data_IF_034609334679
#
_entry.id   IF_034609334679
#
_cell.length_a   1.000
_cell.length_b   1.000
_cell.length_c   1.000
_cell.angle_alpha   90.00
_cell.angle_beta   90.00
_cell.angle_gamma   90.00
#
_symmetry.space_group_name_H-M   'P 1'
#
loop_
_entity.id
_entity.type
_entity.pdbx_description
1 polymer ?
#
# COMPACT_ATOMS: atom_id res chain seq x y z
N UNK A 1 -15.59 58.56 -12.23
CA UNK A 1 -14.66 57.44 -11.45
C UNK A 1 -13.90 56.48 -12.32
N UNK A 2 -12.99 57.03 -12.50
CA UNK A 2 -12.02 56.50 -13.32
C UNK A 2 -11.43 55.07 -12.52
N UNK A 3 -11.55 53.99 -13.21
CA UNK A 3 -11.00 52.76 -12.78
C UNK A 3 -9.99 52.44 -13.50
N UNK A 4 -8.98 52.96 -12.82
CA UNK A 4 -7.29 52.45 -13.71
C UNK A 4 -7.82 51.27 -14.22
N UNK A 5 -6.92 51.05 -15.15
CA UNK A 5 -6.07 49.78 -15.89
C UNK A 5 -5.23 48.76 -15.69
N UNK A 6 -4.40 49.61 -14.15
CA UNK A 6 -3.27 49.13 -13.96
C UNK A 6 -3.26 48.50 -13.01
N UNK A 7 -5.06 48.04 -12.30
CA UNK A 7 -5.17 46.70 -11.09
C UNK A 7 -5.37 45.48 -11.91
N UNK A 8 -5.25 45.25 -13.63
CA UNK A 8 -5.31 43.68 -13.91
C UNK A 8 -3.68 43.23 -14.15
N UNK A 9 -2.86 43.85 -14.12
CA UNK A 9 -1.30 43.40 -14.35
C UNK A 9 -0.94 43.31 -12.98
N UNK A 10 -1.13 42.48 -12.04
CA UNK A 10 -0.54 42.39 -10.71
C UNK A 10 -0.64 41.05 -10.71
N UNK A 11 1.04 40.40 -11.34
CA UNK A 11 1.40 39.19 -11.23
C UNK A 11 1.15 38.12 -11.43
N UNK A 12 1.01 36.94 -12.16
CA UNK A 12 1.27 35.73 -12.22
C UNK A 12 2.20 35.52 -10.69
N UNK A 13 1.70 34.65 -9.70
CA UNK A 13 2.30 34.15 -8.89
C UNK A 13 3.41 33.17 -9.57
N UNK A 14 4.71 33.95 -9.64
CA UNK A 14 6.05 32.71 -9.86
C UNK A 14 6.54 31.90 -8.49
N UNK A 15 5.49 31.34 -7.81
CA UNK A 15 5.91 30.12 -7.02
C UNK A 15 6.55 29.64 -7.47
N UNK A 16 7.81 28.92 -7.40
CA UNK A 16 8.05 27.96 -8.06
C UNK A 16 7.78 26.64 -8.04
N UNK A 17 7.07 26.30 -9.29
CA UNK A 17 6.25 24.44 -9.70
C UNK A 17 7.60 23.54 -9.06
N UNK A 18 6.65 23.26 -7.55
CA UNK A 18 7.79 21.97 -7.58
C UNK A 18 7.83 20.65 -8.69
N UNK A 19 8.64 19.99 -9.14
CA UNK A 19 9.13 18.97 -10.10
C UNK A 19 7.98 18.11 -9.43
N UNK A 20 6.97 17.99 -11.03
CA UNK A 20 5.63 17.38 -10.86
C UNK A 20 6.06 15.60 -9.86
N UNK A 21 7.31 14.87 -10.05
CA UNK A 21 7.66 13.91 -9.24
C UNK A 21 7.70 13.96 -8.13
N UNK A 22 8.32 15.22 -7.59
CA UNK A 22 8.71 15.53 -5.61
C UNK A 22 6.72 15.75 -5.45
N UNK A 23 6.35 16.01 -5.68
CA UNK A 23 4.77 16.32 -5.66
C UNK A 23 3.91 14.79 -5.13
N UNK A 24 4.53 14.15 -6.39
CA UNK A 24 3.65 12.77 -6.36
C UNK A 24 4.51 11.56 -5.25
N UNK A 25 5.61 11.56 -4.89
CA UNK A 25 6.66 11.16 -3.85
C UNK A 25 5.55 11.71 -2.35
N UNK A 26 5.87 13.26 -2.45
CA UNK A 26 4.61 13.77 -0.85
C UNK A 26 3.31 13.11 -0.71
N UNK A 27 2.46 13.10 -1.93
CA UNK A 27 1.59 12.60 -2.04
C UNK A 27 1.59 11.07 -1.73
N UNK A 28 2.42 10.22 -2.09
CA UNK A 28 2.41 8.98 -2.09
C UNK A 28 3.08 8.80 -0.55
N UNK A 29 3.66 9.70 -0.21
CA UNK A 29 3.96 9.27 1.27
C UNK A 29 3.05 9.82 1.98
N UNK A 30 2.44 10.51 1.59
CA UNK A 30 1.26 11.33 2.75
C UNK A 30 0.05 9.93 3.13
N UNK A 31 -0.48 9.75 1.02
CA UNK A 31 -1.14 8.33 1.11
C UNK A 31 -0.92 7.12 2.20
N UNK A 32 0.22 6.62 1.86
CA UNK A 32 0.96 5.49 3.27
C UNK A 32 1.13 5.92 4.47
N UNK A 33 1.20 6.76 5.05
CA UNK A 33 1.15 7.48 6.44
C UNK A 33 -0.52 7.16 7.03
N UNK A 34 -1.26 7.75 6.05
CA UNK A 34 -2.71 7.84 6.12
C UNK A 34 -3.04 6.10 6.26
N UNK A 35 -2.79 5.60 5.33
CA UNK A 35 -3.40 4.01 4.92
C UNK A 35 -2.70 3.14 6.76
N UNK A 36 -1.68 3.64 6.70
CA UNK A 36 -0.99 2.74 7.93
C UNK A 36 -1.89 3.20 9.13
N UNK A 37 -2.62 4.78 9.23
CA UNK A 37 -2.92 5.20 10.69
C UNK A 37 -4.80 4.27 10.66
N UNK A 38 -4.95 3.99 9.51
CA UNK A 38 -6.29 4.70 9.45
C UNK A 38 -7.40 3.14 9.99
N UNK A 39 -6.59 2.11 9.99
CA UNK A 39 -6.98 0.73 10.28
C UNK A 39 -6.40 -0.40 11.12
N UNK A 40 -6.80 -1.15 12.34
CA UNK A 40 -6.33 -1.95 12.79
C UNK A 40 -5.72 -3.38 12.07
N UNK A 41 -6.30 -3.11 11.39
CA UNK A 41 -5.95 -4.08 10.31
C UNK A 41 -4.46 -4.15 9.57
N UNK A 42 -3.80 -2.82 9.54
CA UNK A 42 -2.55 -2.40 9.35
C UNK A 42 -1.47 -2.97 10.15
N UNK A 43 -1.80 -2.88 11.21
CA UNK A 43 -0.76 -3.56 12.87
C UNK A 43 -1.33 -4.69 12.61
N UNK A 44 -1.75 -5.74 12.30
CA UNK A 44 -1.71 -7.33 12.16
C UNK A 44 -1.10 -7.64 10.76
N UNK A 45 -0.92 -7.05 9.66
CA UNK A 45 0.22 -6.99 8.79
C UNK A 45 1.55 -6.60 9.08
N UNK A 46 1.31 -5.66 9.36
CA UNK A 46 2.96 -4.87 10.16
C UNK A 46 3.87 -5.80 11.56
N UNK A 47 2.64 -6.55 12.22
CA UNK A 47 3.24 -7.49 12.91
C UNK A 47 3.23 -8.44 12.37
N UNK A 48 2.80 -8.98 11.32
CA UNK A 48 3.39 -10.19 10.13
C UNK A 48 4.56 -10.39 9.76
N UNK A 49 4.55 -9.40 9.24
CA UNK A 49 5.80 -8.87 8.89
C UNK A 49 7.03 -8.98 9.66
N UNK A 50 6.77 -7.95 10.53
CA UNK A 50 8.07 -8.26 11.55
C UNK A 50 8.45 -9.38 12.15
N UNK A 51 7.03 -10.86 12.53
CA UNK A 51 7.45 -11.92 12.74
C UNK A 51 8.09 -12.88 11.56
N UNK A 52 8.13 -12.55 10.11
CA UNK A 52 8.89 -13.27 9.35
C UNK A 52 9.95 -12.72 9.05
N UNK A 53 10.17 -11.10 9.08
CA UNK A 53 11.66 -11.24 9.13
C UNK A 53 12.57 -11.58 9.97
N UNK A 54 12.36 -11.38 11.41
CA UNK A 54 12.62 -12.13 12.77
C UNK A 54 13.16 -13.75 12.19
N UNK A 55 11.91 -14.43 12.38
CA UNK A 55 12.15 -15.69 11.51
C UNK A 55 13.00 -16.28 10.75
N UNK A 56 13.32 -14.96 9.09
CA UNK A 56 14.13 -15.37 8.26
C UNK A 56 15.33 -15.08 8.67
N UNK A 57 16.16 -14.34 9.21
CA UNK A 57 17.12 -13.98 10.06
C UNK A 57 17.69 -15.03 10.93
N UNK A 58 16.53 -15.94 12.02
CA UNK A 58 17.03 -17.04 12.24
C UNK A 58 17.40 -17.86 11.66
N UNK A 59 16.34 -18.17 10.43
CA UNK A 59 16.63 -19.56 9.41
C UNK A 59 17.95 -19.48 8.15
N UNK A 60 18.49 -18.21 8.67
CA UNK A 60 19.62 -17.46 7.65
C UNK A 60 19.12 -17.87 6.27
N UNK A 61 17.58 -17.48 5.71
CA UNK A 61 17.37 -17.20 4.20
C UNK A 61 18.88 -17.44 3.56
N UNK A 62 18.52 -17.50 2.54
CA UNK A 62 19.05 -17.44 0.83
C UNK A 62 18.76 -16.10 0.72
N UNK A 63 19.45 -15.16 -0.74
CA UNK A 63 18.65 -13.92 -1.45
C UNK A 63 17.75 -14.30 -2.00
N UNK A 64 17.76 -15.70 -2.66
CA UNK A 64 16.52 -15.68 -3.72
C UNK A 64 15.15 -16.11 -2.37
N UNK A 65 15.35 -16.60 -1.51
CA UNK A 65 14.35 -16.46 -0.77
C UNK A 65 13.52 -15.37 -0.38
N UNK A 66 14.54 -14.26 0.54
CA UNK A 66 14.56 -13.02 0.37
C UNK A 66 14.04 -12.17 -0.33
N UNK A 67 14.34 -12.30 -1.35
CA UNK A 67 13.33 -11.30 -2.80
C UNK A 67 11.72 -12.23 -3.09
N UNK A 68 11.90 -13.44 -2.79
CA UNK A 68 10.21 -14.00 -2.86
C UNK A 68 9.24 -13.72 -1.67
N UNK A 69 10.20 -13.23 -0.52
CA UNK A 69 9.05 -13.26 0.54
C UNK A 69 9.15 -11.13 0.35
N UNK A 70 10.10 -10.63 -0.05
CA UNK A 70 9.90 -9.27 -0.42
C UNK A 70 8.59 -9.22 -1.38
N UNK A 71 8.92 -9.63 -2.74
CA UNK A 71 7.59 -9.75 -3.90
C UNK A 71 6.36 -9.78 -3.28
N UNK A 72 6.24 -11.32 -2.21
CA UNK A 72 4.82 -11.22 -1.34
C UNK A 72 4.33 -10.62 -0.81
N UNK A 73 5.47 -9.72 0.04
CA UNK A 73 4.93 -8.94 1.05
C UNK A 73 4.24 -7.71 0.62
N UNK A 74 4.95 -7.38 -0.56
CA UNK A 74 4.90 -6.06 -1.65
C UNK A 74 3.56 -6.04 -2.21
N UNK A 75 3.31 -7.48 -2.81
CA UNK A 75 1.42 -7.86 -3.21
C UNK A 75 0.70 -7.33 -2.23
N UNK A 76 0.77 -8.21 -1.06
CA UNK A 76 -0.17 -7.96 0.05
C UNK A 76 -0.17 -6.52 0.17
N UNK A 77 1.00 -5.91 0.27
CA UNK A 77 0.73 -4.49 0.99
C UNK A 77 -0.08 -3.29 -0.05
N UNK A 78 0.28 -3.92 -1.25
CA UNK A 78 -0.24 -3.03 -2.71
C UNK A 78 -2.25 -3.27 -2.41
N UNK A 79 -2.10 -5.05 -2.70
CA UNK A 79 -3.81 -5.07 -2.18
C UNK A 79 -4.13 -4.09 -1.50
N UNK A 80 -3.84 -4.30 -0.27
CA UNK A 80 -4.37 -3.50 1.16
C UNK A 80 -4.53 -2.32 0.86
N UNK A 81 -3.51 -1.59 0.84
CA UNK A 81 -3.37 0.11 0.14
C UNK A 81 -4.48 -0.07 -1.34
N UNK A 82 -4.45 -0.29 -1.92
CA UNK A 82 -5.73 -0.14 -3.09
C UNK A 82 -6.98 -0.32 -2.50
N UNK A 83 -7.76 -1.56 -1.75
CA UNK A 83 -8.71 -1.57 -0.98
C UNK A 83 -8.72 -0.11 -0.09
N UNK A 84 -7.98 -0.10 0.81
CA UNK A 84 -8.04 1.03 1.37
C UNK A 84 -8.70 2.46 0.88
N UNK A 85 -8.05 3.08 -0.18
CA UNK A 85 -8.32 4.03 -1.26
C UNK A 85 -9.75 3.69 -1.44
N UNK A 86 -10.34 2.14 -2.08
CA UNK A 86 -11.64 2.10 -2.13
C UNK A 86 -12.73 2.79 -1.36
N UNK A 87 -12.86 1.76 -0.02
CA UNK A 87 -13.01 2.41 1.08
C UNK A 87 -13.42 3.54 1.19
N UNK A 88 -12.13 4.73 1.53
CA UNK A 88 -12.48 5.61 1.20
C UNK A 88 -12.72 6.80 0.42
N UNK A 89 -12.52 6.48 -0.95
CA UNK A 89 -13.94 6.82 -2.26
C UNK A 89 -15.43 6.50 -2.01
N UNK A 90 -15.29 5.13 -1.33
CA UNK A 90 -16.90 4.75 -1.31
C UNK A 90 -17.60 5.63 -0.13
N UNK A 91 -16.66 5.84 1.43
CA UNK A 91 -17.13 6.90 2.18
C UNK A 91 -17.44 8.36 1.70
N UNK A 92 -16.56 8.88 1.14
CA UNK A 92 -16.50 9.89 0.15
C UNK A 92 -18.01 10.40 -0.60
N UNK A 93 -18.67 8.92 -1.09
CA UNK A 93 -19.53 9.61 -1.70
C UNK A 93 -20.97 9.21 -1.02
N UNK A 94 -20.66 8.22 -0.09
CA UNK A 94 -22.04 8.34 0.85
C UNK A 94 -23.44 7.56 0.49
N UNK A 95 -24.22 8.81 0.94
CA UNK A 95 -25.38 7.90 0.32
C UNK A 95 -25.57 7.85 -1.62
N UNK A 96 -24.80 8.81 -2.24
CA UNK A 96 -24.69 8.73 -3.70
C UNK A 96 -23.85 7.12 -4.11
N UNK A 97 -23.11 6.01 -3.17
CA UNK A 97 -22.81 5.50 -3.75
C UNK A 97 -23.63 4.32 -3.98
N UNK A 98 -23.34 3.87 -5.24
CA UNK A 98 -24.62 2.65 -5.63
C UNK A 98 -23.99 1.61 -5.89
N UNK A 99 -24.88 0.30 -5.98
CA UNK A 99 -24.66 -0.74 -6.03
C UNK A 99 -23.82 -1.18 -6.60
N UNK A 100 -23.27 -0.57 -7.47
CA UNK A 100 -21.87 -0.97 -8.20
C UNK A 100 -20.54 -0.57 -7.56
N UNK A 101 -20.45 0.45 -6.85
CA UNK A 101 -19.23 0.82 -5.94
C UNK A 101 -19.46 -0.35 -4.80
N UNK A 102 -20.61 -0.39 -4.03
CA UNK A 102 -20.52 -1.99 -3.53
C UNK A 102 -19.85 -3.02 -3.92
N UNK A 103 -19.88 -2.99 -5.02
CA UNK A 103 -19.62 -4.32 -6.10
C UNK A 103 -18.04 -4.27 -6.36
N UNK A 104 -17.78 -3.27 -6.24
CA UNK A 104 -16.10 -2.99 -6.69
C UNK A 104 -15.46 -2.92 -5.45
N UNK A 105 -16.00 -3.01 -4.26
CA UNK A 105 -15.62 -3.04 -2.33
C UNK A 105 -15.11 -4.40 -1.98
N UNK A 106 -16.49 -5.02 -2.85
CA UNK A 106 -15.97 -6.66 -2.88
C UNK A 106 -15.30 -7.29 -3.39
N UNK A 107 -14.81 -7.12 -4.52
CA UNK A 107 -13.94 -7.23 -6.06
C UNK A 107 -12.68 -7.00 -5.31
N UNK A 108 -11.87 -5.85 -4.79
CA UNK A 108 -11.65 -5.55 -3.86
C UNK A 108 -11.20 -6.35 -2.39
N UNK A 109 -11.97 -6.76 -1.91
CA UNK A 109 -11.97 -7.24 -0.63
C UNK A 109 -11.44 -9.16 -1.28
N UNK A 110 -12.39 -9.40 -2.44
CA UNK A 110 -11.81 -10.75 -2.75
C UNK A 110 -9.60 -10.82 -3.19
N UNK A 111 -9.72 -9.53 -4.22
CA UNK A 111 -8.35 -9.22 -4.33
C UNK A 111 -7.07 -9.46 -3.33
N UNK A 112 -7.49 -8.90 -2.52
CA UNK A 112 -6.85 -8.86 -1.07
C UNK A 112 -6.69 -10.56 -0.19
N UNK A 113 -8.08 -11.02 -0.27
CA UNK A 113 -7.78 -11.96 0.25
C UNK A 113 -6.77 -13.33 -0.51
N UNK A 114 -7.39 -13.37 -1.94
CA UNK A 114 -6.36 -13.92 -2.82
C UNK A 114 -4.33 -13.34 -2.79
N UNK A 115 -4.73 -12.13 -2.57
CA UNK A 115 -3.04 -11.83 -2.45
C UNK A 115 -2.61 -12.32 -0.86
N UNK A 116 -3.41 -11.99 0.17
CA UNK A 116 -2.80 -12.52 1.17
C UNK A 116 -2.79 -14.67 1.03
N UNK A 117 -3.63 -15.24 0.53
CA UNK A 117 -3.57 -16.82 0.56
C UNK A 117 -2.22 -16.74 -0.33
N UNK A 118 -2.02 -16.53 -1.54
CA UNK A 118 -0.58 -16.40 -2.06
C UNK A 118 0.78 -16.33 -1.44
N UNK A 119 0.25 -15.20 -0.67
CA UNK A 119 1.78 -14.51 -0.14
C UNK A 119 2.24 -15.72 0.84
N UNK A 120 0.61 -16.00 1.87
CA UNK A 120 1.76 -17.06 3.12
C UNK A 120 1.60 -18.46 2.29
N UNK A 121 1.14 -18.55 0.94
CA UNK A 121 2.13 -20.17 0.96
C UNK A 121 3.25 -19.73 0.30
N UNK A 122 3.56 -18.06 -0.47
CA UNK A 122 4.79 -18.50 -0.92
C UNK A 122 5.72 -18.57 0.22
N UNK A 123 5.61 -17.71 1.75
CA UNK A 123 6.40 -17.70 2.42
C UNK A 123 6.50 -19.39 3.13
N UNK A 124 5.13 -19.83 3.65
CA UNK A 124 5.15 -21.16 3.93
C UNK A 124 6.36 -22.14 3.78
N UNK A 125 6.10 -22.01 1.52
CA UNK A 125 6.97 -22.72 1.29
C UNK A 125 8.54 -22.86 1.29
N UNK A 126 8.62 -21.59 0.78
CA UNK A 126 9.95 -20.93 1.64
C UNK A 126 11.06 -21.53 3.17
N UNK A 127 9.92 -21.21 4.09
CA UNK A 127 9.83 -21.65 5.10
C UNK A 127 10.47 -23.14 5.38
N UNK A 128 9.05 -23.92 4.80
CA UNK A 128 9.45 -25.34 4.68
C UNK A 128 10.50 -25.72 4.26
N UNK A 129 11.14 -25.33 3.22
CA UNK A 129 12.08 -25.78 1.84
C UNK A 129 13.30 -25.33 3.04
N UNK A 130 13.37 -24.31 3.66
CA UNK A 130 14.23 -24.06 5.05
C UNK A 130 14.92 -25.29 5.49
N UNK A 131 13.32 -25.23 5.92
CA UNK A 131 13.82 -26.29 7.45
C UNK A 131 14.40 -27.61 6.97
N UNK A 132 13.30 -28.31 5.59
CA UNK A 132 14.26 -29.23 5.13
C UNK A 132 15.82 -29.58 5.09
N UNK A 133 16.33 -28.29 4.06
CA UNK A 133 17.86 -28.50 4.05
C UNK A 133 18.38 -28.44 5.71
N UNK A 134 17.93 -27.65 6.67
CA UNK A 134 18.54 -27.53 8.09
C UNK A 134 18.54 -28.88 9.09
N UNK A 135 17.33 -29.34 8.69
CA UNK A 135 17.04 -30.53 9.46
C UNK A 135 16.85 -31.71 8.63
N UNK A 136 16.46 -32.01 7.48
CA UNK A 136 16.89 -33.36 6.47
C UNK A 136 18.41 -33.53 6.15
N UNK A 137 19.46 -33.08 6.33
CA UNK A 137 20.98 -33.66 6.37
C UNK A 137 21.55 -34.95 7.42
#
# INVERSE_FOLDING_TARGET
MSITSDQLLSSPDSSPRRPAWRQRLVQAERGLAWGLRADSVFFVHFFGISIVLAAGMTFGLELWQWVAITVALTVVLSAEMFQQALKLLIRGLGAAAGDEAMRALSIGTAAVLVACLGSTTVVAVVFAARACELFGG
#
